data_IF_198207188441
#
_entry.id   IF_198207188441
#
_cell.length_a   1.000
_cell.length_b   1.000
_cell.length_c   1.000
_cell.angle_alpha   90.00
_cell.angle_beta   90.00
_cell.angle_gamma   90.00
#
_symmetry.space_group_name_H-M   'P 1'
#
loop_
_entity.id
_entity.type
_entity.pdbx_description
1 polymer ?
#
# COMPACT_ATOMS: atom_id res chain seq x y z
N UNK A 1 4.90 15.80 0.69
CA UNK A 1 4.04 16.20 1.18
C UNK A 1 2.89 15.13 1.99
N UNK A 2 3.26 15.01 3.36
CA UNK A 2 2.78 14.08 4.16
C UNK A 2 1.07 14.04 3.94
N UNK A 3 0.72 12.79 3.53
CA UNK A 3 -0.99 12.49 3.06
C UNK A 3 -1.30 12.28 4.59
N UNK A 4 -2.25 13.41 5.09
CA UNK A 4 -3.32 12.68 6.14
C UNK A 4 -4.15 11.57 6.44
N UNK A 5 -3.20 10.47 7.18
CA UNK A 5 -4.38 9.34 6.83
C UNK A 5 -5.43 9.02 7.43
N UNK A 6 -6.65 9.24 7.01
CA UNK A 6 -8.34 9.43 7.35
C UNK A 6 -8.27 8.54 8.35
N UNK A 7 -8.99 8.83 9.41
CA UNK A 7 -9.00 7.48 10.87
C UNK A 7 -10.55 6.76 9.95
N UNK A 8 -10.28 5.82 10.02
CA UNK A 8 -11.58 5.02 9.80
C UNK A 8 -12.46 4.04 11.27
N UNK A 9 -13.42 4.55 10.84
CA UNK A 9 -14.36 3.95 12.50
C UNK A 9 -14.21 2.43 12.04
N UNK A 10 -13.72 1.30 12.95
CA UNK A 10 -13.94 -0.31 12.84
C UNK A 10 -15.16 -0.51 12.48
N UNK A 11 -16.31 -0.07 12.23
CA UNK A 11 -17.67 -0.52 11.61
C UNK A 11 -17.81 0.41 10.51
N UNK A 12 -17.38 0.25 9.04
CA UNK A 12 -17.43 0.89 7.77
C UNK A 12 -19.13 0.97 7.96
N UNK A 13 -19.98 0.58 8.58
CA UNK A 13 -21.57 0.45 8.44
C UNK A 13 -21.88 2.22 9.41
N UNK A 14 -21.17 2.29 9.90
CA UNK A 14 -20.95 3.66 10.77
C UNK A 14 -20.67 5.02 9.86
N UNK A 15 -19.88 4.68 8.65
CA UNK A 15 -19.77 5.82 8.14
C UNK A 15 -20.90 6.47 7.12
N UNK A 16 -20.60 7.83 7.01
CA UNK A 16 -21.59 8.55 6.14
C UNK A 16 -22.13 7.58 4.98
N UNK A 17 -22.77 7.72 4.23
CA UNK A 17 -22.98 6.93 2.68
C UNK A 17 -22.25 7.45 1.57
N UNK A 18 -21.72 8.72 1.67
CA UNK A 18 -20.50 8.70 0.76
C UNK A 18 -19.31 8.68 1.05
N UNK A 19 -18.57 8.30 2.20
CA UNK A 19 -17.54 7.55 2.86
C UNK A 19 -17.59 6.02 2.24
N UNK A 20 -18.30 5.49 2.50
CA UNK A 20 -18.29 3.93 2.81
C UNK A 20 -18.03 3.99 1.32
N UNK A 21 -17.03 2.83 1.03
CA UNK A 21 -16.21 2.50 -0.51
C UNK A 21 -17.32 1.71 -1.20
N UNK A 22 -18.20 1.11 -1.00
CA UNK A 22 -19.31 0.33 -1.79
C UNK A 22 -19.75 1.46 -2.81
N UNK A 23 -20.70 2.40 -1.87
CA UNK A 23 -21.75 3.32 -2.17
C UNK A 23 -20.58 4.38 -3.00
N UNK A 24 -19.51 4.77 -2.73
CA UNK A 24 -18.86 5.69 -3.54
C UNK A 24 -18.46 4.80 -4.46
N UNK A 25 -17.99 3.50 -4.63
CA UNK A 25 -17.87 3.44 -5.97
C UNK A 25 -18.84 3.34 -7.10
N UNK A 26 -19.82 3.35 -6.65
CA UNK A 26 -21.35 3.53 -7.06
C UNK A 26 -21.72 4.57 -7.30
N UNK A 27 -21.37 5.57 -6.77
CA UNK A 27 -21.90 6.95 -6.92
C UNK A 27 -20.55 7.37 -7.74
N UNK A 28 -19.81 7.62 -7.80
CA UNK A 28 -18.59 8.21 -8.34
C UNK A 28 -17.35 7.02 -9.36
N UNK A 29 -17.42 5.72 -9.20
CA UNK A 29 -16.65 5.19 -9.74
C UNK A 29 -15.15 4.87 -9.31
N UNK A 30 -14.80 4.26 -9.64
CA UNK A 30 -13.42 3.62 -9.25
C UNK A 30 -12.45 4.70 -9.06
N UNK A 31 -12.13 5.65 -9.50
CA UNK A 31 -11.55 7.20 -9.43
C UNK A 31 -11.57 7.68 -8.47
N UNK A 32 -12.82 7.75 -7.70
CA UNK A 32 -12.83 8.08 -6.46
C UNK A 32 -12.20 7.08 -4.96
N UNK A 33 -11.82 6.30 -5.54
CA UNK A 33 -11.65 5.37 -4.73
C UNK A 33 -9.67 5.43 -4.40
N UNK A 34 -9.19 5.32 -2.91
CA UNK A 34 -7.98 4.82 -2.91
C UNK A 34 -7.63 3.50 -3.33
N UNK A 35 -6.64 3.31 -3.22
CA UNK A 35 -6.26 1.53 -3.35
C UNK A 35 -6.77 0.64 -2.24
N UNK A 36 -6.12 1.34 -0.91
CA UNK A 36 -6.79 0.80 0.46
C UNK A 36 -8.16 0.34 0.21
N UNK A 37 -8.67 1.47 -0.46
CA UNK A 37 -10.62 1.30 -0.50
C UNK A 37 -10.82 0.25 -1.50
N UNK A 38 -10.24 0.21 -2.57
CA UNK A 38 -10.71 -1.14 -3.57
C UNK A 38 -10.47 -2.11 -2.96
N UNK A 39 -9.41 -2.71 -2.25
CA UNK A 39 -8.67 -3.58 -1.51
C UNK A 39 -10.06 -3.91 -0.32
N UNK A 40 -10.42 -2.93 0.08
CA UNK A 40 -11.68 -3.01 1.28
C UNK A 40 -12.59 -3.82 0.88
N UNK A 41 -12.62 -3.21 -0.47
CA UNK A 41 -14.45 -3.84 -0.79
C UNK A 41 -13.86 -5.49 -1.46
N UNK A 42 -12.95 -5.71 -1.99
CA UNK A 42 -12.65 -7.09 -1.92
C UNK A 42 -12.19 -8.03 -1.11
N UNK A 43 -11.58 -7.18 -0.33
CA UNK A 43 -11.77 -8.57 1.67
C UNK A 43 -12.80 -8.17 2.36
N UNK A 44 -14.32 -7.58 2.10
CA UNK A 44 -15.57 -7.43 2.50
C UNK A 44 -15.77 -7.66 3.80
N UNK A 45 -14.89 -7.83 4.52
CA UNK A 45 -14.80 -7.92 5.87
C UNK A 45 -13.81 -7.41 6.79
N UNK A 46 -14.03 -6.38 7.81
CA UNK A 46 -12.77 -6.42 8.94
C UNK A 46 -12.67 -6.99 9.44
N UNK A 47 -11.40 -6.72 10.49
CA UNK A 47 -11.41 -8.13 11.70
C UNK A 47 -12.10 -7.24 13.33
N UNK A 48 -12.32 -8.04 14.23
CA UNK A 48 -11.88 -7.48 15.21
C UNK A 48 -11.15 -6.41 15.93
N UNK A 49 -11.71 -4.55 15.63
CA UNK A 49 -10.51 -3.46 16.13
C UNK A 49 -10.06 -2.89 15.06
N UNK A 50 -10.25 -3.50 14.05
CA UNK A 50 -9.84 -2.81 12.47
C UNK A 50 -10.98 -3.15 11.02
N UNK A 51 -10.81 -1.95 10.73
CA UNK A 51 -11.96 -1.63 9.35
C UNK A 51 -10.86 -2.73 8.62
N UNK A 52 -11.86 -2.62 7.37
CA UNK A 52 -11.41 -3.54 5.80
C UNK A 52 -10.31 -2.61 5.42
N UNK A 53 -10.96 -1.42 5.06
CA UNK A 53 -9.88 -0.48 4.64
C UNK A 53 -8.12 -0.26 5.48
N UNK A 54 -8.53 -0.53 7.08
CA UNK A 54 -6.97 -0.74 7.78
C UNK A 54 -6.44 -1.96 7.15
N UNK A 55 -7.01 -2.95 7.11
CA UNK A 55 -6.50 -4.24 6.50
C UNK A 55 -5.70 -3.64 5.19
N UNK A 56 -6.53 -3.31 4.33
CA UNK A 56 -6.21 -3.19 2.47
C UNK A 56 -5.03 -2.11 3.05
N UNK A 57 -4.70 -0.83 3.52
CA UNK A 57 -3.98 -0.50 3.92
C UNK A 57 -2.22 -0.93 4.40
N UNK A 58 -2.77 -1.90 5.38
CA UNK A 58 -1.44 -2.93 5.36
C UNK A 58 -1.20 -3.55 4.78
N UNK A 59 -1.69 -4.38 4.10
CA UNK A 59 -1.38 -4.78 3.06
C UNK A 59 -0.69 -4.46 1.81
N UNK A 60 -1.41 -3.19 1.40
CA UNK A 60 -0.16 -2.31 0.27
C UNK A 60 1.18 -1.76 1.35
N UNK A 61 1.34 -1.66 2.71
CA UNK A 61 2.66 -1.36 2.66
C UNK A 61 2.86 -2.49 2.86
N UNK A 62 2.58 -3.90 3.46
CA UNK A 62 3.60 -5.01 3.69
C UNK A 62 4.17 -5.44 2.12
N UNK A 63 3.67 -5.19 1.06
CA UNK A 63 3.72 -5.43 -0.56
C UNK A 63 4.48 -4.75 -1.40
N UNK A 64 4.21 -3.40 -0.96
CA UNK A 64 5.35 -1.87 -1.46
C UNK A 64 6.61 -2.43 -0.78
N UNK A 65 6.82 -2.69 0.82
CA UNK A 65 8.04 -3.05 1.54
C UNK A 65 8.94 -4.34 0.79
N UNK A 66 7.93 -5.05 0.26
CA UNK A 66 8.68 -6.37 -0.22
C UNK A 66 9.24 -6.02 -1.49
N UNK A 67 8.39 -5.29 -2.73
CA UNK A 67 9.06 -4.99 -3.89
C UNK A 67 10.16 -4.27 -3.83
N UNK A 68 10.10 -3.38 -1.99
CA UNK A 68 11.64 -2.02 -2.39
C UNK A 68 12.46 -3.63 -1.54
N UNK A 69 12.35 -4.38 -0.88
CA UNK A 69 13.25 -5.01 -0.34
C UNK A 69 13.72 -6.36 -1.43
N UNK A 70 13.34 -6.34 -2.17
CA UNK A 70 13.56 -7.56 -3.70
C UNK A 70 14.34 -7.05 -4.13
N UNK A 71 14.35 -5.50 -4.62
CA UNK A 71 15.12 -4.81 -5.35
C UNK A 71 16.27 -4.32 -4.98
N UNK A 72 16.22 -4.13 -3.21
CA UNK A 72 17.38 -3.84 -2.61
C UNK A 72 18.72 -5.32 -2.38
N UNK A 73 18.11 -6.57 -2.61
CA UNK A 73 19.12 -7.59 -2.85
C UNK A 73 19.94 -7.50 -3.83
N UNK A 74 20.08 -6.74 -4.73
CA UNK A 74 20.41 -6.72 -6.11
C UNK A 74 21.33 -5.86 -6.52
N UNK A 75 21.76 -4.82 -4.91
CA UNK A 75 23.11 -4.38 -5.40
C UNK A 75 24.09 -4.03 -3.95
N UNK A 76 24.03 -5.11 -3.09
CA UNK A 76 24.88 -5.25 -2.18
C UNK A 76 25.92 -6.68 -2.67
N UNK A 77 26.33 -6.91 -3.54
CA UNK A 77 27.14 -7.81 -3.82
C UNK A 77 27.51 -7.45 -5.28
N UNK A 78 28.79 -6.28 -5.40
CA UNK A 78 29.68 -6.31 -5.96
C UNK A 78 30.70 -6.67 -4.69
N UNK A 79 31.72 -7.59 -5.06
CA UNK A 79 32.50 -8.17 -4.56
C UNK A 79 34.14 -7.15 -5.03
N UNK A 80 34.37 -6.64 -3.63
CA UNK A 80 35.62 -5.93 -3.57
C UNK A 80 36.73 -6.99 -4.59
N UNK A 81 36.55 -7.30 -5.51
CA UNK A 81 37.86 -8.47 -6.41
C UNK A 81 38.72 -7.21 -7.20
N UNK A 82 39.62 -6.66 -6.28
CA UNK A 82 41.28 -6.61 -6.87
C UNK A 82 41.28 -6.02 -8.13
N UNK A 83 42.17 -5.07 -8.00
CA UNK A 83 43.10 -4.34 -8.93
C UNK A 83 43.27 -5.30 -10.30
N UNK A 84 43.26 -5.13 -11.35
CA UNK A 84 44.29 -5.40 -12.53
C UNK A 84 44.18 -3.60 -13.52
N UNK A 85 45.68 -3.62 -13.72
CA UNK A 85 46.43 -2.83 -14.14
C UNK A 85 45.81 -2.62 -15.65
N UNK A 86 45.51 -1.18 -16.48
CA UNK A 86 46.01 -0.90 -17.77
C UNK A 86 45.47 0.79 -17.63
N UNK A 87 45.90 1.19 -18.59
CA UNK A 87 47.08 1.89 -18.84
C UNK A 87 46.80 3.68 -19.47
N UNK A 88 48.08 4.15 -19.41
CA UNK A 88 48.02 5.52 -20.50
C UNK A 88 47.46 6.69 -20.87
N UNK A 89 48.03 7.69 -19.59
CA UNK A 89 48.64 8.46 -20.54
C UNK A 89 49.33 9.91 -19.32
#
# INVERSE_FOLDING_TARGET
>A
MKKKSKQYPVSIRNWAEDDRPREKLLKYGEHALTNAELLAILIRTGTPGRSAVDIGRELLHKYKSLRAKAQFEHLVNLPDSKGLRTGHH
#
